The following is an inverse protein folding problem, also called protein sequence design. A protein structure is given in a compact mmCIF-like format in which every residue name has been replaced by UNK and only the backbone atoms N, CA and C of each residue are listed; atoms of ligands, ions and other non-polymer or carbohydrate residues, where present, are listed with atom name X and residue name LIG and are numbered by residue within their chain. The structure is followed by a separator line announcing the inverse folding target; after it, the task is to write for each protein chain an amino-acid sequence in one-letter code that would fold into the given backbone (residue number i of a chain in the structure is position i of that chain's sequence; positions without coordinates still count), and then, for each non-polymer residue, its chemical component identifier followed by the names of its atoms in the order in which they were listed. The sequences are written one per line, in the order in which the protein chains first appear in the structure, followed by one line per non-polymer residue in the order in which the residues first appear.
data_IF_200823882218
#
_entry.id   IF_200823882218
#
_cell.length_a   1.000
_cell.length_b   1.000
_cell.length_c   1.000
_cell.angle_alpha   90.00
_cell.angle_beta   90.00
_cell.angle_gamma   90.00
#
_symmetry.space_group_name_H-M   'P 1'
#
loop_
_entity.id
_entity.type
_entity.pdbx_description
1 polymer ?
#
# COMPACT_ATOMS: atom_id res chain seq x y z
N UNK A 1 10.91 13.28 -1.01
CA UNK A 1 9.95 13.84 -2.00
C UNK A 1 10.74 12.97 -3.81
N UNK A 2 11.15 13.27 -4.75
CA UNK A 2 11.49 12.96 -6.11
C UNK A 2 12.07 11.80 -6.01
N UNK A 3 13.53 11.27 -5.43
CA UNK A 3 13.77 10.19 -5.79
C UNK A 3 12.67 9.05 -5.16
N UNK A 4 12.26 9.22 -3.52
CA UNK A 4 11.15 8.33 -3.64
C UNK A 4 10.29 7.89 -4.03
N UNK A 5 9.48 9.25 -4.96
CA UNK A 5 8.59 8.55 -6.28
C UNK A 5 9.13 7.44 -6.89
N UNK A 6 10.60 8.24 -7.60
CA UNK A 6 11.29 7.35 -8.80
C UNK A 6 11.81 6.03 -8.21
N UNK A 7 11.94 5.58 -6.55
CA UNK A 7 12.23 3.95 -6.52
C UNK A 7 11.15 3.42 -6.25
N UNK A 8 9.85 4.26 -5.83
CA UNK A 8 8.57 3.21 -5.65
C UNK A 8 8.05 2.97 -6.77
N UNK A 9 7.99 3.97 -8.06
CA UNK A 9 7.97 3.74 -9.22
C UNK A 9 9.19 2.18 -10.27
N UNK A 10 10.08 2.42 -9.66
CA UNK A 10 10.93 1.38 -10.08
C UNK A 10 10.46 -0.53 -9.42
N UNK A 11 10.18 -0.04 -8.03
CA UNK A 11 9.32 -1.40 -7.09
C UNK A 11 8.40 -2.08 -7.86
N UNK A 12 7.16 -0.69 -8.54
CA UNK A 12 5.91 -1.53 -9.26
C UNK A 12 6.47 -2.23 -10.51
N UNK A 13 7.37 -1.71 -11.52
CA UNK A 13 8.20 -2.05 -12.56
C UNK A 13 8.34 -3.26 -12.50
N UNK A 14 9.19 -3.65 -11.47
CA UNK A 14 10.02 -5.00 -11.08
C UNK A 14 8.55 -6.01 -10.57
N UNK A 15 7.65 -5.53 -9.61
CA UNK A 15 6.68 -6.50 -9.42
C UNK A 15 6.30 -6.81 -10.74
N UNK A 16 5.57 -5.99 -11.60
CA UNK A 16 5.42 -6.19 -12.90
C UNK A 16 5.66 -7.07 -13.79
N UNK A 17 7.73 -7.05 -14.08
CA UNK A 17 8.11 -7.67 -14.90
C UNK A 17 7.98 -9.30 -13.96
N UNK A 18 8.30 -9.31 -12.68
CA UNK A 18 8.38 -10.53 -11.65
C UNK A 18 6.90 -11.30 -12.08
N UNK A 19 6.08 -10.73 -12.13
CA UNK A 19 4.71 -10.83 -12.69
C UNK A 19 4.45 -12.21 -13.82
N UNK A 20 4.86 -11.08 -15.03
CA UNK A 20 5.24 -11.52 -16.25
C UNK A 20 6.02 -12.77 -16.63
N UNK A 21 7.00 -12.90 -16.14
CA UNK A 21 8.17 -13.42 -16.07
C UNK A 21 7.58 -14.95 -15.03
N UNK A 22 6.82 -14.80 -14.02
CA UNK A 22 7.04 -16.10 -13.46
C UNK A 22 5.19 -16.44 -13.62
N UNK A 23 4.30 -15.71 -14.09
CA UNK A 23 2.76 -15.95 -14.23
C UNK A 23 2.04 -15.91 -13.03
N UNK A 24 2.56 -15.49 -11.58
CA UNK A 24 2.14 -14.99 -10.39
C UNK A 24 2.79 -13.69 -9.72
N UNK A 25 1.82 -13.09 -9.27
CA UNK A 25 2.01 -11.78 -8.87
C UNK A 25 2.95 -11.91 -7.48
N UNK A 26 4.12 -11.10 -7.55
CA UNK A 26 4.66 -11.09 -6.31
C UNK A 26 3.84 -10.37 -4.51
N UNK A 27 4.27 -10.74 -3.11
CA UNK A 27 4.12 -9.94 -2.40
C UNK A 27 4.66 -8.88 -2.57
N UNK A 28 4.12 -7.20 -2.26
CA UNK A 28 4.57 -6.17 -2.64
C UNK A 28 5.17 -5.85 -0.74
N UNK A 29 6.32 -5.73 -0.29
CA UNK A 29 6.42 -4.92 1.06
C UNK A 29 6.69 -3.61 1.10
N UNK A 30 6.38 -2.73 1.52
CA UNK A 30 6.37 -1.01 1.31
C UNK A 30 6.77 -0.60 2.78
N UNK A 31 7.60 -0.47 2.91
CA UNK A 31 8.37 0.35 4.66
C UNK A 31 8.15 1.84 4.09
N UNK A 32 7.27 2.51 4.83
CA UNK A 32 7.25 4.35 4.71
C UNK A 32 6.93 4.65 3.37
N UNK A 33 6.21 4.40 2.23
CA UNK A 33 6.34 4.48 1.29
C UNK A 33 5.67 6.24 0.95
N UNK A 34 5.17 6.32 1.46
CA UNK A 34 4.76 7.77 1.93
C UNK A 34 5.26 8.89 2.85
N UNK A 35 6.66 8.48 2.99
CA UNK A 35 7.75 9.32 3.82
C UNK A 35 7.95 10.54 3.04
N UNK A 36 7.57 12.01 3.35
CA UNK A 36 8.22 13.05 2.55
C UNK A 36 7.89 13.45 1.62
N UNK A 37 6.46 12.76 1.16
CA UNK A 37 5.59 13.20 0.00
C UNK A 37 4.93 14.10 0.83
N UNK A 38 4.29 15.11 -0.48
CA UNK A 38 3.27 15.97 -0.58
C UNK A 38 1.97 14.97 -1.02
N UNK A 39 0.90 15.53 -0.92
CA UNK A 39 -0.86 15.11 -0.96
C UNK A 39 -0.42 14.40 -2.34
N UNK A 40 -0.14 15.25 -3.07
CA UNK A 40 -0.33 15.00 -4.59
C UNK A 40 0.31 14.05 -5.07
N UNK A 41 1.96 13.89 -4.52
CA UNK A 41 2.88 12.78 -4.96
C UNK A 41 1.88 11.48 -4.31
N UNK A 42 1.62 11.45 -2.98
CA UNK A 42 1.08 10.32 -1.94
C UNK A 42 -0.05 9.66 -3.42
N UNK A 43 -0.77 10.67 -3.84
CA UNK A 43 -2.33 10.51 -4.64
C UNK A 43 -1.67 9.81 -5.94
N UNK A 44 -0.59 10.75 -6.19
CA UNK A 44 -0.01 9.62 -8.02
C UNK A 44 0.43 8.28 -7.72
N UNK A 45 0.90 7.75 -6.37
CA UNK A 45 1.60 6.17 -6.44
C UNK A 45 0.11 6.00 -5.97
N UNK A 46 -0.67 6.29 -5.29
CA UNK A 46 -1.90 5.27 -4.90
C UNK A 46 -3.08 5.09 -6.41
N UNK A 47 -2.87 6.35 -6.88
CA UNK A 47 -2.95 5.78 -8.18
C UNK A 47 -2.71 4.70 -9.02
N UNK A 48 -0.83 4.67 -9.49
CA UNK A 48 -0.49 3.58 -9.70
C UNK A 48 -0.40 2.44 -8.98
N UNK A 49 -0.83 2.41 -8.07
CA UNK A 49 -0.97 0.96 -6.57
C UNK A 49 -1.82 0.47 -7.54
N UNK A 50 -3.55 1.22 -7.28
CA UNK A 50 -4.65 0.77 -8.00
C UNK A 50 -4.49 0.31 -9.35
N UNK A 51 -3.92 0.85 -10.48
CA UNK A 51 -4.26 0.54 -11.86
C UNK A 51 -3.70 -0.59 -12.39
N UNK A 52 -2.68 -0.99 -11.38
CA UNK A 52 -1.34 -2.38 -12.29
C UNK A 52 -1.51 -3.16 -10.94
N UNK A 53 -2.59 -3.45 -10.71
CA UNK A 53 -2.88 -4.98 -9.66
C UNK A 53 -2.34 -5.44 -9.08
N UNK A 54 -1.50 -4.95 -8.09
CA UNK A 54 -0.34 -5.94 -7.75
C UNK A 54 -0.26 -6.59 -7.28
N UNK A 55 -1.32 -7.65 -6.77
CA UNK A 55 -1.40 -9.11 -5.92
C UNK A 55 -1.44 -8.62 -4.52
N UNK A 56 -1.23 -9.27 -3.75
CA UNK A 56 -1.00 -8.84 -2.26
C UNK A 56 -0.28 -7.81 -1.51
N UNK A 57 -0.40 -6.16 -1.45
CA UNK A 57 0.63 -5.51 -0.60
C UNK A 57 0.71 -5.33 0.92
N UNK A 58 1.34 -5.14 2.03
CA UNK A 58 1.70 -4.96 2.98
C UNK A 58 2.20 -3.72 2.87
N UNK A 59 1.97 -2.27 3.89
CA UNK A 59 2.37 -1.38 3.80
C UNK A 59 2.55 -0.96 5.20
N UNK A 60 3.57 -0.28 5.67
CA UNK A 60 3.82 -0.22 7.45
C UNK A 60 3.89 1.56 7.54
N UNK A 61 3.56 2.05 8.06
CA UNK A 61 3.60 3.68 8.27
C UNK A 61 3.89 3.91 9.74
N UNK A 62 4.23 4.79 10.20
CA UNK A 62 4.93 5.42 11.83
C UNK A 62 3.95 5.78 12.16
N UNK A 63 2.23 6.26 11.89
CA UNK A 63 1.46 6.83 12.16
C UNK A 63 0.14 6.82 11.55
N UNK A 64 -0.87 6.79 11.74
CA UNK A 64 -1.89 6.77 11.51
C UNK A 64 -2.43 8.02 10.40
N UNK A 65 -1.82 9.10 10.30
CA UNK A 65 -2.07 10.57 10.07
C UNK A 65 -1.37 10.11 8.70
N UNK A 66 -0.40 8.79 8.70
CA UNK A 66 0.66 9.38 7.26
C UNK A 66 -0.29 8.26 6.48
N UNK A 67 -1.51 7.33 6.24
CA UNK A 67 -2.18 6.73 5.83
C UNK A 67 -3.27 7.34 4.90
N UNK A 68 -2.78 7.45 3.99
CA UNK A 68 -3.60 8.33 2.53
C UNK A 68 -5.29 7.61 2.82
N UNK A 69 -5.96 9.08 2.64
CA UNK A 69 -7.22 8.23 2.99
C UNK A 69 -7.90 7.69 2.13
N UNK A 70 -7.38 7.26 0.66
CA UNK A 70 -7.97 5.86 0.10
C UNK A 70 -7.32 4.64 0.44
N UNK A 71 -6.73 4.91 1.67
CA UNK A 71 -6.40 3.35 1.83
C UNK A 71 -6.89 3.16 3.56
N UNK A 72 -7.79 3.48 3.80
CA UNK A 72 -8.82 3.60 5.15
C UNK A 72 -9.55 2.66 5.37
N UNK A 73 -10.02 2.27 3.90
CA UNK A 73 -10.47 1.14 4.04
C UNK A 73 -10.18 -0.38 4.23
N UNK A 74 -8.57 -0.54 4.05
CA UNK A 74 -7.86 -1.31 3.97
C UNK A 74 -7.82 -2.16 5.53
N UNK A 75 -7.43 -3.25 5.09
CA UNK A 75 -7.44 -3.86 6.80
C UNK A 75 -6.02 -3.30 7.61
N UNK A 76 -6.85 -3.35 8.89
CA UNK A 76 -5.26 -2.72 9.46
C UNK A 76 -4.85 -3.39 10.76
N UNK A 77 -3.60 -3.36 10.90
CA UNK A 77 -2.98 -4.21 12.15
C UNK A 77 -2.33 -2.70 12.78
N UNK A 78 -2.16 -3.05 14.40
CA UNK A 78 -1.22 -2.35 15.10
C UNK A 78 -0.21 -2.86 15.76
N UNK A 79 0.83 -2.43 15.76
CA UNK A 79 1.98 -2.88 16.07
C UNK A 79 2.92 -2.00 17.52
N UNK A 80 2.94 -2.53 18.36
CA UNK A 80 3.19 -2.18 19.71
C UNK A 80 3.84 -2.92 20.86
N UNK A 81 4.87 -2.25 20.92
CA UNK A 81 5.89 -3.31 22.12
C UNK A 81 6.30 -4.55 21.22
N UNK A 82 6.40 -4.66 20.27
CA UNK A 82 6.63 -6.57 19.70
C UNK A 82 5.29 -6.77 19.13
N UNK A 83 3.80 -6.16 20.07
CA UNK A 83 2.38 -7.06 19.74
C UNK A 83 1.83 -6.45 18.45
N UNK A 84 1.25 -7.16 17.52
CA UNK A 84 0.19 -6.77 16.32
C UNK A 84 -0.74 -7.35 16.85
N UNK A 85 -2.03 -6.25 16.89
CA UNK A 85 -3.19 -6.10 17.22
C UNK A 85 -3.88 -5.65 15.93
N UNK A 86 -5.00 -6.37 15.98
CA UNK A 86 -6.51 -6.17 14.73
C UNK A 86 -6.91 -4.79 14.91
N UNK A 87 -6.85 -3.81 14.07
CA UNK A 87 -7.91 -2.41 13.94
C UNK A 87 -8.99 -3.28 13.86
N UNK A 88 -10.49 -2.96 14.40
CA UNK A 88 -11.36 -3.06 13.77
C UNK A 88 -11.68 -2.98 12.79
N UNK A 89 -12.14 -3.92 11.41
CA UNK A 89 -13.31 -4.36 10.65
C UNK A 89 -14.17 -3.30 10.40
N UNK A 90 -14.33 -2.60 10.00
CA UNK A 90 -15.14 -1.64 9.49
C UNK A 90 -15.96 -2.71 8.52
N UNK A 91 -17.14 -3.17 9.08
CA UNK A 91 -17.73 -3.96 8.18
C UNK A 91 -18.67 -3.17 6.84
N UNK A 92 -17.85 -3.58 5.99
CA UNK A 92 -18.39 -2.86 4.60
C UNK A 92 -18.81 -4.17 3.96
N UNK A 93 -19.85 -4.69 4.01
CA UNK A 93 -20.35 -5.58 3.27
C UNK A 93 -21.50 -5.91 4.31
N UNK A 94 -22.59 -4.87 4.46
CA UNK A 94 -23.71 -5.37 4.57
C UNK A 94 -24.50 -5.05 3.43
N UNK A 95 -25.05 -6.28 2.93
CA UNK A 95 -26.51 -6.09 1.73
C UNK A 95 -25.73 -5.79 0.13
N UNK A 96 -25.90 -6.27 -0.95
CA UNK A 96 -26.97 -6.34 -1.91
C UNK A 96 -27.35 -7.80 -1.81
N UNK A 97 -28.32 -7.78 -1.68
CA UNK A 97 -29.05 -9.12 -2.42
C UNK A 97 -29.86 -8.53 -3.76
#
# INVERSE_FOLDING_TARGET
GQQRTAAISLRLLEGDTLRQRLGTAPILLLDDPFAELDVRRSARILELLAERGMGQTVLTVPRESDIPPALVSLARWHIANGVMTTGERLRAHAEVA
#
